data_IF_415098439247
#
_entry.id   IF_415098439247
#
_cell.length_a   1.000
_cell.length_b   1.000
_cell.length_c   1.000
_cell.angle_alpha   90.00
_cell.angle_beta   90.00
_cell.angle_gamma   90.00
#
_symmetry.space_group_name_H-M   'P 1'
#
loop_
_entity.id
_entity.type
_entity.pdbx_description
1 polymer ?
#
# COMPACT_ATOMS: atom_id res chain seq x y z
N UNK A 1 7.82 4.84 1.92
CA UNK A 1 6.69 5.31 1.21
C UNK A 1 5.80 4.20 0.16
N UNK A 2 4.64 4.81 0.13
CA UNK A 2 3.58 3.65 -0.79
C UNK A 2 2.60 5.16 -1.92
N UNK A 3 2.86 4.56 -2.81
CA UNK A 3 1.86 5.33 -3.59
C UNK A 3 0.92 4.45 -4.65
N UNK A 4 -0.57 5.29 -4.10
CA UNK A 4 -1.78 4.06 -4.58
C UNK A 4 -2.25 4.43 -6.13
N UNK A 5 -1.45 5.76 -6.98
CA UNK A 5 -2.04 6.36 -8.21
C UNK A 5 -1.26 7.46 -8.53
N UNK A 6 -1.16 6.86 -9.69
CA UNK A 6 -0.10 8.28 -10.67
C UNK A 6 0.11 9.75 -10.15
N UNK A 7 -1.04 10.01 -10.27
CA UNK A 7 -0.87 11.58 -9.75
C UNK A 7 -1.07 11.71 -8.20
N UNK A 8 -0.82 10.24 -7.22
CA UNK A 8 -0.89 10.47 -5.93
C UNK A 8 0.76 11.06 -5.37
N UNK A 9 0.81 11.52 -3.71
CA UNK A 9 2.39 11.81 -3.11
C UNK A 9 2.34 10.25 -2.60
N UNK A 10 3.66 9.62 -2.30
CA UNK A 10 3.85 8.46 -1.37
C UNK A 10 3.42 8.32 -0.21
N UNK A 11 2.53 7.84 0.79
CA UNK A 11 2.18 7.91 1.92
C UNK A 11 3.25 7.09 2.84
N UNK A 12 3.34 7.72 3.80
CA UNK A 12 3.74 6.59 4.61
C UNK A 12 2.93 5.33 5.37
N UNK A 13 3.61 4.16 5.19
CA UNK A 13 3.42 2.89 5.31
C UNK A 13 4.18 2.01 5.89
N UNK A 14 3.47 0.96 6.82
CA UNK A 14 4.23 -0.29 7.07
C UNK A 14 4.18 -1.43 6.17
N UNK A 15 5.34 -2.08 5.33
CA UNK A 15 5.33 -3.27 4.58
C UNK A 15 5.35 -3.84 5.31
N UNK A 16 4.68 -5.29 4.66
CA UNK A 16 5.18 -6.80 5.55
C UNK A 16 4.78 -7.54 4.23
N UNK A 17 5.77 -8.39 3.64
CA UNK A 17 5.75 -9.37 2.85
C UNK A 17 5.07 -11.00 3.35
N UNK A 18 4.83 -11.61 2.53
CA UNK A 18 4.81 -13.18 3.07
C UNK A 18 6.08 -13.43 2.60
N UNK A 19 5.93 -15.18 3.33
CA UNK A 19 7.30 -15.72 3.62
C UNK A 19 7.56 -16.09 2.10
N UNK A 20 6.89 -16.43 1.14
CA UNK A 20 6.50 -16.94 -0.44
C UNK A 20 7.22 -15.67 -1.25
N UNK A 21 6.72 -14.44 -0.69
CA UNK A 21 7.46 -13.10 -1.31
C UNK A 21 6.32 -12.69 -2.60
N UNK A 22 4.96 -13.38 -2.51
CA UNK A 22 3.79 -13.40 -3.50
C UNK A 22 3.15 -11.88 -3.06
N UNK A 23 3.11 -11.63 -2.19
CA UNK A 23 1.93 -11.15 -1.08
C UNK A 23 2.82 -10.08 -0.53
N UNK A 24 2.23 -8.63 -0.66
CA UNK A 24 2.27 -7.99 0.37
C UNK A 24 1.12 -7.25 0.87
N UNK A 25 1.11 -6.77 2.51
CA UNK A 25 0.58 -6.58 3.38
C UNK A 25 0.87 -5.25 3.69
N UNK A 26 -0.04 -4.39 3.48
CA UNK A 26 0.33 -2.38 3.49
C UNK A 26 -0.45 -2.20 4.58
N UNK A 27 -0.20 -1.32 5.66
CA UNK A 27 -0.39 -0.88 6.86
C UNK A 27 -0.57 0.59 6.87
N UNK A 28 -1.41 1.71 6.51
CA UNK A 28 -0.87 2.79 6.90
C UNK A 28 -1.70 3.74 8.51
N UNK A 29 -0.84 4.14 8.82
CA UNK A 29 -1.40 4.89 10.33
C UNK A 29 -2.45 5.68 9.95
N UNK A 30 -2.84 6.22 8.44
CA UNK A 30 -4.11 7.18 8.65
C UNK A 30 -4.97 6.48 7.45
N UNK A 31 -6.02 6.37 7.91
CA UNK A 31 -7.42 6.08 6.58
C UNK A 31 -6.90 6.63 5.02
N UNK A 32 -6.99 5.44 4.23
CA UNK A 32 -6.21 6.23 2.85
C UNK A 32 -7.58 5.86 2.23
N UNK A 33 -7.96 6.42 1.04
CA UNK A 33 -9.00 6.34 -0.03
C UNK A 33 -8.59 6.03 -1.07
N UNK A 34 -8.49 4.16 -1.30
CA UNK A 34 -8.66 3.68 -2.28
C UNK A 34 -9.71 3.37 -3.35
N UNK A 35 -9.76 3.69 -4.72
CA UNK A 35 -11.08 3.88 -5.46
C UNK A 35 -11.39 2.99 -5.83
N UNK A 36 -10.16 1.59 -6.14
CA UNK A 36 -10.97 0.29 -6.34
C UNK A 36 -9.56 -0.62 -6.14
N UNK A 37 -9.85 -1.55 -6.63
CA UNK A 37 -9.27 -3.06 -6.39
C UNK A 37 -8.72 -3.27 -7.70
N UNK A 38 -7.51 -3.52 -8.50
CA UNK A 38 -7.01 -3.25 -9.86
C UNK A 38 -6.06 -2.18 -9.69
N UNK A 39 -5.92 -1.05 -8.82
CA UNK A 39 -5.13 0.11 -8.85
C UNK A 39 -3.85 0.07 -8.81
N UNK A 40 -2.53 0.54 -8.91
CA UNK A 40 -1.26 -0.17 -8.52
C UNK A 40 -1.43 0.31 -7.30
N UNK A 41 -0.23 0.09 -6.54
CA UNK A 41 0.55 0.12 -5.54
C UNK A 41 1.99 0.05 -5.65
N UNK A 42 2.57 1.17 -5.47
CA UNK A 42 4.31 1.46 -5.60
C UNK A 42 5.03 1.58 -4.41
N UNK A 43 5.87 1.02 -4.63
CA UNK A 43 7.17 1.41 -2.83
C UNK A 43 8.46 2.07 -3.14
N UNK A 44 8.49 2.66 -2.62
CA UNK A 44 9.54 3.54 -2.44
C UNK A 44 10.15 3.87 -0.89
N UNK A 45 11.42 3.91 -1.24
CA UNK A 45 12.50 4.13 -0.57
C UNK A 45 12.94 5.38 -0.53
N UNK A 46 12.90 6.61 -0.03
CA UNK A 46 13.16 8.07 -0.97
C UNK A 46 12.90 7.89 -1.98
N UNK A 47 13.28 8.73 -2.77
CA UNK A 47 13.46 8.27 -4.32
C UNK A 47 13.89 7.38 -5.19
N UNK A 48 14.50 5.80 -3.91
CA UNK A 48 14.45 5.03 -4.59
C UNK A 48 12.78 3.82 -5.17
N UNK A 49 12.73 3.21 -6.43
CA UNK A 49 11.67 2.56 -6.54
C UNK A 49 12.40 1.21 -6.04
N UNK A 50 11.56 0.70 -4.66
CA UNK A 50 11.67 -0.52 -4.72
C UNK A 50 10.71 -1.76 -5.34
N UNK A 51 9.35 -1.36 -6.35
CA UNK A 51 8.93 -2.42 -7.01
C UNK A 51 7.59 -1.87 -6.52
N UNK A 52 6.52 -3.27 -7.09
CA UNK A 52 4.84 -2.49 -6.72
C UNK A 52 4.30 -3.45 -7.57
N UNK A 53 2.76 -3.44 -6.93
CA UNK A 53 1.71 -4.65 -7.26
C UNK A 53 0.38 -4.11 -7.73
N UNK A 54 -0.30 -4.96 -7.77
CA UNK A 54 -1.76 -4.49 -8.01
C UNK A 54 -2.45 -5.10 -6.74
N UNK A 55 -3.19 -4.22 -6.63
CA UNK A 55 -4.46 -4.32 -5.07
C UNK A 55 -5.13 -5.04 -5.38
N UNK A 56 -4.74 -5.95 -4.82
CA UNK A 56 -5.71 -7.53 -4.86
C UNK A 56 -7.42 -7.31 -3.71
N UNK A 57 -7.11 -6.25 -2.73
CA UNK A 57 -7.89 -6.39 -1.92
C UNK A 57 -7.72 -5.33 -0.37
N UNK A 58 -8.53 -4.92 0.15
CA UNK A 58 -8.82 -3.97 0.95
C UNK A 58 -9.00 -4.23 2.77
N UNK A 59 -8.62 -4.70 3.41
CA UNK A 59 -9.18 -4.64 4.84
C UNK A 59 -9.32 -3.38 5.64
N UNK A 60 -10.43 -2.57 5.76
CA UNK A 60 -10.73 -1.65 6.89
C UNK A 60 -10.49 -2.31 8.16
N UNK A 61 -9.91 -2.01 8.92
CA UNK A 61 -9.85 -1.92 10.49
C UNK A 61 -10.53 -0.80 10.79
N UNK A 62 -11.80 -1.26 11.36
CA UNK A 62 -12.67 -0.03 12.25
C UNK A 62 -11.35 -0.08 13.82
N UNK A 63 -10.85 0.68 14.02
CA UNK A 63 -10.68 1.36 15.40
C UNK A 63 -11.56 0.92 16.28
N UNK A 64 -12.16 -0.15 17.36
CA UNK A 64 -12.75 -0.34 17.97
C UNK A 64 -12.16 0.42 19.40
N UNK A 65 -13.62 1.29 19.60
CA UNK A 65 -13.63 2.13 20.59
C UNK A 65 -13.74 1.25 21.98
#
# INVERSE_FOLDING_TARGET
GVQLRSQGRPLAAVIETDPAGQRAKVRFDQPVRISSPGQSAVFYDGDLVLGGGLVCGMTRSQGRI
#
